data_IF_890674556190
#
_entry.id   IF_890674556190
#
_cell.length_a   1.000
_cell.length_b   1.000
_cell.length_c   1.000
_cell.angle_alpha   90.00
_cell.angle_beta   90.00
_cell.angle_gamma   90.00
#
_symmetry.space_group_name_H-M   'P 1'
#
loop_
_entity.id
_entity.type
_entity.pdbx_description
1 polymer ?
#
# COMPACT_ATOMS: atom_id res chain seq x y z
N UNK A 1 -25.33 -27.31 3.36
CA UNK A 1 -25.08 -26.22 2.95
C UNK A 1 -23.59 -25.92 4.05
N UNK A 2 -22.74 -25.68 3.56
CA UNK A 2 -21.54 -25.71 4.82
C UNK A 2 -20.40 -24.62 4.16
N UNK A 3 -20.56 -23.90 3.16
CA UNK A 3 -19.14 -23.69 2.42
C UNK A 3 -19.00 -22.52 2.17
N UNK A 4 -20.33 -21.86 1.96
CA UNK A 4 -20.67 -19.89 2.30
C UNK A 4 -20.03 -19.26 3.14
N UNK A 5 -19.82 -19.98 4.31
CA UNK A 5 -19.17 -18.98 4.95
C UNK A 5 -17.86 -19.00 5.30
N UNK A 6 -16.76 -20.01 4.98
CA UNK A 6 -15.50 -19.93 4.14
C UNK A 6 -15.32 -19.42 2.76
N UNK A 7 -16.26 -19.25 2.41
CA UNK A 7 -16.29 -18.50 0.96
C UNK A 7 -16.58 -16.78 1.51
N UNK A 8 -16.87 -16.40 2.43
CA UNK A 8 -17.42 -14.65 2.70
C UNK A 8 -15.92 -14.58 3.31
N UNK A 9 -15.37 -15.56 4.42
CA UNK A 9 -14.01 -14.61 4.82
C UNK A 9 -13.30 -15.05 4.09
N UNK A 10 -12.87 -15.56 3.16
CA UNK A 10 -11.92 -15.70 2.13
C UNK A 10 -12.00 -14.57 1.04
N UNK A 11 -13.19 -13.92 0.60
CA UNK A 11 -13.19 -13.36 -0.32
C UNK A 11 -12.70 -11.68 0.83
N UNK A 12 -13.15 -11.77 1.84
CA UNK A 12 -13.31 -10.35 2.78
C UNK A 12 -11.33 -9.99 3.03
N UNK A 13 -10.71 -11.32 3.35
CA UNK A 13 -9.31 -11.72 3.47
C UNK A 13 -8.50 -10.82 2.56
N UNK A 14 -9.34 -11.41 1.11
CA UNK A 14 -8.73 -11.04 -0.30
C UNK A 14 -8.89 -10.03 -0.97
N UNK A 15 -9.89 -8.97 -0.15
CA UNK A 15 -10.23 -7.47 0.02
C UNK A 15 -9.70 -6.94 0.48
N UNK A 16 -8.73 -7.25 2.08
CA UNK A 16 -7.85 -6.04 2.76
C UNK A 16 -6.62 -5.79 1.76
N UNK A 17 -5.91 -6.62 1.03
CA UNK A 17 -4.63 -6.49 -0.23
C UNK A 17 -4.91 -5.65 -0.80
N UNK A 18 -6.26 -5.31 -1.19
CA UNK A 18 -6.70 -4.96 -2.79
C UNK A 18 -6.83 -3.52 -1.85
N UNK A 19 -7.25 -3.23 -1.00
CA UNK A 19 -7.97 -1.88 -0.12
C UNK A 19 -6.31 -1.33 0.23
N UNK A 20 -5.27 -2.08 0.84
CA UNK A 20 -4.10 -1.81 0.78
C UNK A 20 -3.37 -0.87 -0.40
N UNK A 21 -3.65 -2.10 -1.24
CA UNK A 21 -2.36 -1.49 -2.61
C UNK A 21 -3.25 -0.34 -2.90
N UNK A 22 -4.44 -0.43 -3.37
CA UNK A 22 -5.15 1.04 -3.20
C UNK A 22 -4.48 2.82 -2.43
N UNK A 23 -4.73 2.21 -1.35
CA UNK A 23 -4.36 3.05 -0.41
C UNK A 23 -2.75 3.55 -0.49
N UNK A 24 -1.87 1.95 -0.72
CA UNK A 24 -0.35 2.70 -0.63
C UNK A 24 -0.14 3.42 -2.34
N UNK A 25 -1.21 2.84 -3.05
CA UNK A 25 -0.90 3.33 -4.58
C UNK A 25 -1.06 4.73 -4.44
N UNK A 26 -1.56 5.30 -4.31
CA UNK A 26 -2.18 7.04 -3.60
C UNK A 26 -1.06 7.85 -2.47
N UNK A 27 -0.16 6.91 -1.97
CA UNK A 27 0.47 7.43 -0.40
C UNK A 27 1.52 8.18 -1.50
N UNK A 28 2.53 8.89 -0.71
CA UNK A 28 3.56 9.73 -1.21
C UNK A 28 4.76 8.56 -0.36
N UNK A 29 4.49 7.44 -0.27
CA UNK A 29 5.34 6.22 0.39
C UNK A 29 6.00 5.62 -1.17
N UNK A 30 7.75 6.03 -1.16
CA UNK A 30 8.68 5.22 -2.11
C UNK A 30 8.96 3.78 -1.77
N UNK A 31 9.20 3.36 -2.96
CA UNK A 31 9.61 1.93 -2.68
C UNK A 31 11.06 2.32 -1.65
N UNK A 32 11.95 3.09 -2.74
CA UNK A 32 13.35 3.42 -2.39
C UNK A 32 13.53 3.69 -0.51
N UNK A 33 12.52 3.94 -0.02
CA UNK A 33 12.35 4.30 1.31
C UNK A 33 12.51 3.18 2.40
N UNK A 34 12.49 1.91 1.29
CA UNK A 34 12.67 0.33 2.38
C UNK A 34 11.74 0.57 3.46
N UNK A 35 10.47 0.73 3.48
CA UNK A 35 9.33 1.25 4.43
C UNK A 35 9.47 0.14 5.45
N UNK A 36 9.45 0.13 6.55
CA UNK A 36 8.95 -0.53 7.50
C UNK A 36 7.25 -1.25 7.62
N UNK A 37 6.94 -2.16 8.31
CA UNK A 37 5.53 -2.67 8.00
C UNK A 37 4.84 -1.81 8.87
N UNK A 38 5.05 -1.46 9.95
CA UNK A 38 4.34 -0.06 10.75
C UNK A 38 4.39 1.14 9.92
N UNK A 39 5.16 1.37 8.78
CA UNK A 39 5.47 2.58 8.55
C UNK A 39 4.18 2.78 7.25
N UNK A 40 4.20 1.13 6.49
CA UNK A 40 3.47 0.78 5.41
C UNK A 40 1.74 0.91 5.72
N UNK A 41 1.80 0.24 7.12
CA UNK A 41 0.35 0.12 7.87
C UNK A 41 -0.53 2.19 8.42
N UNK A 42 0.65 2.11 8.44
CA UNK A 42 0.30 3.98 8.89
C UNK A 42 -0.10 4.97 7.55
N UNK A 43 0.78 4.71 6.70
CA UNK A 43 0.09 5.31 5.26
C UNK A 43 -0.97 4.82 4.74
N UNK A 44 -0.81 3.83 4.85
CA UNK A 44 -2.24 3.26 4.13
C UNK A 44 -3.55 3.41 4.81
N UNK A 45 -3.32 3.60 6.26
CA UNK A 45 -4.82 3.99 7.49
C UNK A 45 -4.61 5.54 7.21
N UNK A 46 -3.60 6.30 6.67
CA UNK A 46 -3.70 8.32 6.28
C UNK A 46 -4.28 8.15 5.05
N UNK A 47 -4.37 7.65 4.26
CA UNK A 47 -4.80 7.67 2.67
C UNK A 47 -6.33 7.13 2.81
N UNK A 48 -6.74 6.14 3.79
CA UNK A 48 -8.06 5.42 4.00
C UNK A 48 -8.62 6.78 4.52
N UNK A 49 -7.74 7.01 5.80
CA UNK A 49 -9.02 8.12 6.50
C UNK A 49 -9.14 9.24 5.86
N UNK A 50 -8.16 9.82 4.62
CA UNK A 50 -8.61 11.18 4.06
C UNK A 50 -9.65 10.90 2.82
N UNK A 51 -9.65 9.61 1.77
CA UNK A 51 -10.14 9.46 0.89
C UNK A 51 -11.31 8.53 1.06
N UNK A 52 -10.86 7.60 1.91
CA UNK A 52 -12.25 6.69 1.84
C UNK A 52 -11.11 5.30 0.82
N UNK A 53 -12.19 4.64 1.01
CA UNK A 53 -11.72 3.07 0.13
C UNK A 53 -12.18 3.76 -1.31
N UNK A 54 -13.63 4.41 -1.71
CA UNK A 54 -14.00 4.43 -3.10
C UNK A 54 -12.83 5.73 -3.62
N UNK A 55 -12.68 6.54 -2.44
CA UNK A 55 -11.68 7.64 -3.41
C UNK A 55 -10.29 7.39 -3.34
N UNK A 56 -9.60 6.02 -2.74
CA UNK A 56 -8.71 5.68 -3.15
C UNK A 56 -8.73 4.68 -4.84
N UNK A 57 -9.79 4.56 -4.83
CA UNK A 57 -9.87 3.56 -6.12
C UNK A 57 -10.57 4.63 -7.02
N UNK A 58 -10.75 5.55 -6.90
CA UNK A 58 -10.70 6.94 -7.61
C UNK A 58 -9.31 7.27 -8.42
N UNK A 59 -8.88 7.66 -7.33
CA UNK A 59 -7.27 8.11 -7.88
C UNK A 59 -6.55 7.31 -8.73
N UNK A 60 -6.61 5.83 -8.10
CA UNK A 60 -5.94 5.10 -8.93
C UNK A 60 -6.33 4.87 -10.50
N UNK A 61 -7.80 5.00 -10.51
CA UNK A 61 -8.21 4.73 -11.54
C UNK A 61 -8.20 6.32 -12.51
N UNK A 62 -7.88 7.46 -11.98
CA UNK A 62 -7.38 8.64 -12.79
C UNK A 62 -6.21 8.38 -13.23
N UNK A 63 -5.23 7.88 -12.50
CA UNK A 63 -3.88 8.06 -12.89
C UNK A 63 -3.57 6.74 -13.84
N UNK A 64 -4.06 6.09 -13.61
CA UNK A 64 -4.71 5.34 -15.32
C UNK A 64 -4.62 5.60 -16.02
N UNK A 65 -6.06 6.21 -16.08
CA UNK A 65 -6.04 6.98 -17.39
C UNK A 65 -5.50 7.80 -18.18
N UNK A 66 -4.73 8.97 -17.16
CA UNK A 66 -3.57 9.65 -17.44
C UNK A 66 -1.96 9.57 -17.92
N UNK A 67 -1.63 8.34 -17.33
CA UNK A 67 -0.33 8.05 -16.77
C UNK A 67 -0.33 5.86 -16.74
N UNK A 68 -1.13 5.46 -17.62
CA UNK A 68 -1.10 4.19 -17.53
C UNK A 68 0.24 3.44 -17.11
N UNK A 69 1.29 3.52 -17.54
CA UNK A 69 2.72 2.76 -17.00
C UNK A 69 3.01 3.38 -16.16
N UNK A 70 2.86 4.26 -16.00
CA UNK A 70 4.01 4.68 -14.85
C UNK A 70 3.10 4.00 -13.36
N UNK A 71 1.52 4.03 -13.44
CA UNK A 71 0.22 3.35 -12.54
C UNK A 71 0.63 2.01 -12.62
N UNK A 72 0.61 1.49 -13.38
CA UNK A 72 1.44 0.13 -14.10
C UNK A 72 2.42 -0.08 -12.40
N UNK A 73 3.69 -0.25 -12.42
CA UNK A 73 4.91 0.39 -11.83
C UNK A 73 4.29 0.20 -10.37
N UNK A 74 3.57 1.40 -10.28
CA UNK A 74 3.08 1.77 -8.49
C UNK A 74 2.52 0.84 -8.12
N UNK A 75 1.27 0.11 -9.18
CA UNK A 75 0.49 -0.70 -8.76
C UNK A 75 1.24 -1.96 -7.67
N UNK A 76 1.75 -2.67 -9.36
CA UNK A 76 3.13 -3.90 -8.77
C UNK A 76 3.57 -3.46 -7.25
N UNK A 77 4.17 -2.19 -6.99
CA UNK A 77 5.26 -2.33 -5.96
C UNK A 77 3.87 -2.11 -4.93
N UNK A 78 2.60 -1.53 -5.04
CA UNK A 78 1.70 -1.91 -3.68
C UNK A 78 1.21 -3.14 -3.37
N UNK A 79 0.53 -3.79 -4.51
CA UNK A 79 0.28 -4.83 -4.37
C UNK A 79 1.59 -6.09 -3.37
N UNK A 80 2.82 -6.06 -4.16
CA UNK A 80 3.72 -6.92 -3.48
C UNK A 80 3.82 -6.65 -2.09
N UNK A 81 3.64 -5.12 -1.28
CA UNK A 81 3.86 -5.34 0.01
C UNK A 81 3.04 -5.39 0.64
N UNK A 82 1.33 -4.86 0.03
CA UNK A 82 0.08 -5.54 0.59
C UNK A 82 0.31 -6.59 1.12
N UNK A 83 0.88 -7.48 0.09
CA UNK A 83 0.42 -9.19 0.21
C UNK A 83 2.03 -9.36 0.98
N UNK A 84 2.72 -8.97 1.58
CA UNK A 84 3.80 -9.27 2.23
C UNK A 84 3.55 -8.77 3.73
N UNK A 85 3.15 -7.77 3.88
CA UNK A 85 2.01 -7.17 4.99
C UNK A 85 1.29 -8.15 5.84
N UNK A 86 0.27 -9.13 4.47
CA UNK A 86 -0.55 -9.61 4.73
C UNK A 86 -0.04 -10.74 5.54
N UNK A 87 0.82 -11.49 4.55
CA UNK A 87 1.57 -13.26 5.01
C UNK A 87 2.53 -12.57 6.01
N UNK A 88 2.52 -11.54 6.94
CA UNK A 88 3.69 -11.32 7.93
C UNK A 88 5.19 -11.27 7.22
N UNK A 89 5.15 -11.34 5.87
CA UNK A 89 6.67 -11.13 5.59
C UNK A 89 7.15 -9.87 5.38
N UNK A 90 8.26 -9.54 6.05
CA UNK A 90 8.86 -8.11 6.11
C UNK A 90 9.26 -7.63 4.70
N UNK A 91 8.57 -6.68 4.14
CA UNK A 91 8.45 -6.21 2.45
C UNK A 91 10.35 -5.17 2.43
N UNK A 92 10.80 -6.16 2.21
CA UNK A 92 12.32 -5.65 1.43
C UNK A 92 12.98 -5.65 2.72
N UNK A 93 13.05 -6.42 3.59
CA UNK A 93 14.93 -6.91 4.09
C UNK A 93 16.08 -7.11 3.30
N UNK A 94 16.37 -5.99 2.08
CA UNK A 94 17.64 -6.18 1.60
C UNK A 94 18.63 -6.03 2.68
N UNK A 95 19.40 -6.71 3.63
CA UNK A 95 20.01 -6.35 4.60
C UNK A 95 21.47 -5.52 3.69
N UNK A 96 21.42 -4.35 4.34
CA UNK A 96 22.50 -3.44 4.40
C UNK A 96 22.39 -2.55 2.95
N UNK A 97 22.19 -1.15 3.77
CA UNK A 97 22.93 -0.16 3.98
C UNK A 97 22.22 1.39 3.68
N UNK A 98 22.70 1.94 5.24
CA UNK A 98 22.77 3.26 4.70
C UNK A 98 21.41 4.05 5.26
N UNK A 99 21.45 4.78 6.77
CA UNK A 99 21.02 5.87 7.76
C UNK A 99 21.58 6.96 6.92
N UNK A 100 20.48 8.09 5.89
CA UNK A 100 21.37 9.27 6.00
C UNK A 100 20.13 10.30 5.90
N UNK A 101 18.99 9.85 4.70
CA UNK A 101 18.27 11.11 4.60
C UNK A 101 17.10 11.77 5.53
N UNK A 102 16.42 11.18 6.07
CA UNK A 102 15.13 11.53 7.05
C UNK A 102 15.42 12.44 7.64
N UNK A 103 16.12 12.86 8.13
CA UNK A 103 16.05 14.20 9.28
C UNK A 103 16.03 15.14 8.47
N UNK A 104 15.19 15.51 7.92
CA UNK A 104 15.42 17.15 6.79
C UNK A 104 13.56 17.84 6.75
N UNK A 105 12.36 16.95 7.09
CA UNK A 105 11.16 17.46 6.70
C UNK A 105 10.53 17.70 8.25
N UNK A 106 11.00 17.79 9.06
CA UNK A 106 10.16 17.71 10.68
C UNK A 106 10.78 18.90 11.27
N UNK A 107 10.61 20.41 10.23
CA UNK A 107 11.26 21.28 10.56
C UNK A 107 10.84 22.90 9.26
N UNK A 108 9.71 22.51 8.84
CA UNK A 108 8.42 23.27 8.59
C UNK A 108 7.67 23.06 8.45
N UNK A 109 6.65 23.50 9.49
CA UNK A 109 5.59 24.13 9.21
C UNK A 109 4.70 24.44 11.10
#
# INVERSE_FOLDING_TARGET
MGIGIAQGLLKERSRLVVIMAEALFVSALQPSQHPTTREICIAAANELGKRGVAGCAAAVAAEFGDHPLEAIARMRWALRVAADCRNGRQPGISRERGDRHRRRLDRVS
#
